data_IF_454342472967
#
_entry.id   IF_454342472967
#
_cell.length_a   1.000
_cell.length_b   1.000
_cell.length_c   1.000
_cell.angle_alpha   90.00
_cell.angle_beta   90.00
_cell.angle_gamma   90.00
#
_symmetry.space_group_name_H-M   'P 1'
#
loop_
_entity.id
_entity.type
_entity.pdbx_description
1 polymer ?
#
# COMPACT_ATOMS: atom_id res chain seq x y z
N UNK A 1 -29.91 10.97 6.18
CA UNK A 1 -29.97 11.42 5.09
C UNK A 1 -29.96 12.35 4.59
N UNK A 2 -30.37 13.55 5.43
CA UNK A 2 -29.60 15.52 5.57
C UNK A 2 -27.95 15.13 4.94
N UNK A 3 -27.29 14.44 5.69
CA UNK A 3 -26.24 14.62 5.25
C UNK A 3 -25.64 14.03 3.87
N UNK A 4 -26.08 13.20 3.13
CA UNK A 4 -26.01 12.95 1.94
C UNK A 4 -26.34 14.00 0.92
N UNK A 5 -27.60 14.25 1.13
CA UNK A 5 -28.24 15.79 0.02
C UNK A 5 -27.30 17.06 0.58
N UNK A 6 -26.64 17.02 1.89
CA UNK A 6 -25.62 18.50 2.24
C UNK A 6 -24.53 18.34 0.88
N UNK A 7 -23.79 16.71 1.24
CA UNK A 7 -22.64 16.81 0.83
C UNK A 7 -22.73 16.37 -0.46
N UNK A 8 -23.59 16.23 -1.44
CA UNK A 8 -24.03 16.32 -2.78
C UNK A 8 -24.32 17.73 -3.61
N UNK A 9 -24.68 18.22 -2.75
CA UNK A 9 -24.84 20.12 -3.11
C UNK A 9 -23.73 20.79 -2.91
N UNK A 10 -22.96 20.44 -1.90
CA UNK A 10 -21.00 21.17 -1.88
C UNK A 10 -20.41 20.34 -2.24
N UNK A 11 -20.74 18.85 -2.85
CA UNK A 11 -19.73 18.52 -4.20
C UNK A 11 -19.76 19.29 -5.60
N UNK A 12 -21.26 19.74 -5.82
CA UNK A 12 -21.34 20.22 -6.93
C UNK A 12 -21.08 21.78 -6.85
N UNK A 13 -21.85 22.76 -6.01
CA UNK A 13 -21.17 23.65 -6.14
C UNK A 13 -19.96 24.79 -5.37
N UNK A 14 -19.60 24.13 -4.44
CA UNK A 14 -18.27 24.71 -3.83
C UNK A 14 -17.41 24.56 -4.55
N UNK A 15 -16.56 25.83 -4.07
CA UNK A 15 -15.23 25.78 -4.73
C UNK A 15 -14.31 24.61 -3.92
N UNK A 16 -13.14 23.97 -4.72
CA UNK A 16 -12.49 22.83 -4.04
C UNK A 16 -12.02 23.42 -2.40
N UNK A 17 -11.45 24.13 -2.28
CA UNK A 17 -10.94 24.66 -1.22
C UNK A 17 -11.65 24.54 0.27
N UNK A 18 -13.08 25.02 -0.21
CA UNK A 18 -14.44 25.06 0.51
C UNK A 18 -15.17 23.73 0.73
N UNK A 19 -14.98 22.96 -0.19
CA UNK A 19 -15.11 21.46 -0.31
C UNK A 19 -14.54 20.46 0.86
N UNK A 20 -12.81 20.90 0.69
CA UNK A 20 -11.83 20.41 1.38
C UNK A 20 -12.04 20.54 3.27
N UNK A 21 -12.47 21.90 2.95
CA UNK A 21 -13.09 22.15 4.75
C UNK A 21 -13.98 21.81 5.09
N UNK A 22 -15.54 21.31 4.41
CA UNK A 22 -16.68 21.10 4.83
C UNK A 22 -16.22 19.05 4.68
N UNK A 23 -15.48 18.84 3.86
CA UNK A 23 -15.06 17.19 4.62
C UNK A 23 -14.65 16.64 5.53
N UNK A 24 -13.34 17.86 5.70
CA UNK A 24 -12.41 17.92 7.24
C UNK A 24 -13.34 17.57 8.19
N UNK A 25 -13.81 18.93 8.28
CA UNK A 25 -14.65 19.34 9.64
C UNK A 25 -16.41 18.51 9.95
N UNK A 26 -16.99 18.43 8.83
CA UNK A 26 -18.18 17.51 9.18
C UNK A 26 -18.31 16.39 8.81
N UNK A 27 -17.88 16.36 7.12
CA UNK A 27 -18.50 14.72 6.52
C UNK A 27 -17.06 13.53 7.62
N UNK A 28 -16.00 14.17 7.59
CA UNK A 28 -15.23 13.45 8.38
C UNK A 28 -15.21 12.73 9.80
N UNK A 29 -16.08 13.87 10.40
CA UNK A 29 -16.14 13.62 11.61
C UNK A 29 -17.35 12.78 12.25
N UNK A 30 -18.69 13.26 11.55
CA UNK A 30 -20.00 12.42 11.41
C UNK A 30 -19.70 11.02 11.15
N UNK A 31 -18.64 10.84 10.05
CA UNK A 31 -18.79 9.06 9.30
C UNK A 31 -17.89 8.30 10.92
N UNK A 32 -16.74 8.85 11.25
CA UNK A 32 -15.78 8.81 12.19
C UNK A 32 -17.13 8.26 13.25
N UNK A 33 -17.74 9.25 13.90
CA UNK A 33 -18.54 8.94 15.04
C UNK A 33 -19.61 7.82 14.58
N UNK A 34 -20.10 7.42 13.76
CA UNK A 34 -21.09 6.28 13.28
C UNK A 34 -20.15 5.20 13.17
N UNK A 35 -18.80 4.79 12.93
CA UNK A 35 -18.28 3.74 12.73
C UNK A 35 -18.20 3.53 14.34
N UNK A 36 -17.57 4.55 15.24
CA UNK A 36 -17.49 4.53 16.20
C UNK A 36 -18.53 3.88 17.32
N UNK A 37 -19.67 4.12 17.06
CA UNK A 37 -21.12 4.24 17.98
C UNK A 37 -21.95 2.74 17.37
N UNK A 38 -21.51 2.63 16.13
CA UNK A 38 -22.77 1.38 15.79
C UNK A 38 -21.76 0.21 15.18
N UNK A 39 -20.50 0.42 14.67
CA UNK A 39 -19.40 -0.37 14.28
C UNK A 39 -19.64 -0.77 12.88
N UNK A 40 -20.93 -0.19 12.12
CA UNK A 40 -21.21 -0.40 10.60
C UNK A 40 -21.46 1.07 10.52
N UNK A 41 -21.06 1.50 8.84
CA UNK A 41 -21.33 2.89 8.59
C UNK A 41 -23.04 2.77 7.83
N UNK A 42 -23.94 3.71 8.16
CA UNK A 42 -24.62 3.73 7.88
C UNK A 42 -24.54 3.99 6.21
N UNK A 43 -25.62 3.73 5.56
CA UNK A 43 -26.13 3.45 4.17
C UNK A 43 -25.53 5.21 3.35
N UNK A 44 -26.34 6.07 4.24
CA UNK A 44 -26.17 7.63 3.59
C UNK A 44 -25.15 8.03 3.80
N UNK A 45 -24.58 7.32 4.66
CA UNK A 45 -23.04 8.36 5.25
C UNK A 45 -22.37 7.48 3.40
N UNK A 46 -22.03 6.23 3.77
CA UNK A 46 -21.20 5.60 2.48
C UNK A 46 -21.87 6.17 1.35
N UNK A 47 -22.97 6.77 0.90
CA UNK A 47 -23.47 7.11 -0.51
C UNK A 47 -23.24 8.61 -0.36
N UNK A 48 -22.27 9.33 0.89
CA UNK A 48 -22.32 10.39 0.94
C UNK A 48 -20.67 10.71 0.66
N UNK A 49 -19.90 9.73 0.96
CA UNK A 49 -18.69 9.05 0.58
C UNK A 49 -18.52 9.18 -1.05
N UNK A 50 -19.28 8.25 -1.35
CA UNK A 50 -19.69 8.00 -2.77
C UNK A 50 -19.34 9.33 -3.60
N UNK A 51 -20.51 9.92 -3.40
CA UNK A 51 -20.57 11.55 -3.82
C UNK A 51 -19.63 12.35 -3.64
N UNK A 52 -18.75 12.67 -2.38
CA UNK A 52 -17.43 12.91 -1.95
C UNK A 52 -16.49 13.00 -3.22
N UNK A 53 -16.12 12.18 -4.07
CA UNK A 53 -15.29 11.75 -4.85
C UNK A 53 -15.50 12.05 -6.04
N UNK A 54 -16.33 12.92 -6.39
CA UNK A 54 -16.71 13.54 -7.72
C UNK A 54 -15.98 15.11 -7.19
N UNK A 55 -15.59 15.10 -6.75
CA UNK A 55 -14.15 15.92 -6.29
C UNK A 55 -13.01 15.82 -5.84
N UNK A 56 -12.25 14.80 -6.41
CA UNK A 56 -11.23 13.91 -5.94
C UNK A 56 -10.25 14.61 -5.41
N UNK A 57 -9.62 16.17 -5.54
CA UNK A 57 -8.76 16.54 -5.10
C UNK A 57 -9.19 17.38 -3.76
N UNK A 58 -10.71 17.65 -3.48
CA UNK A 58 -11.15 18.27 -1.89
C UNK A 58 -11.23 16.53 -1.19
N UNK A 59 -11.34 15.20 -1.84
CA UNK A 59 -11.81 14.27 -1.34
C UNK A 59 -10.25 14.09 -0.89
N UNK A 60 -9.39 13.68 -1.04
CA UNK A 60 -7.91 13.55 -0.79
C UNK A 60 -7.38 14.38 0.27
N UNK A 61 -7.35 15.76 0.01
CA UNK A 61 -7.18 16.78 1.08
C UNK A 61 -7.72 16.42 2.64
N UNK A 62 -9.16 16.66 2.29
CA UNK A 62 -10.04 16.71 3.23
C UNK A 62 -10.34 15.31 3.89
N UNK A 63 -10.23 14.38 3.58
CA UNK A 63 -11.08 12.71 4.11
C UNK A 63 -9.45 11.93 4.10
N UNK A 64 -9.29 11.43 2.69
CA UNK A 64 -8.24 10.44 3.16
C UNK A 64 -6.92 10.80 3.73
N UNK A 65 -6.33 12.12 3.46
CA UNK A 65 -4.71 12.29 4.24
C UNK A 65 -4.85 12.74 5.76
N UNK A 66 -5.89 13.33 5.74
CA UNK A 66 -6.08 13.61 7.38
C UNK A 66 -6.21 12.11 7.94
N UNK A 67 -7.15 11.36 7.62
CA UNK A 67 -7.51 10.25 8.19
C UNK A 67 -6.62 9.35 8.63
N UNK A 68 -5.49 9.31 7.73
CA UNK A 68 -4.28 8.60 7.10
C UNK A 68 -2.67 9.29 8.40
N UNK A 69 -3.47 10.44 8.87
CA UNK A 69 -2.68 11.62 10.26
C UNK A 69 -2.68 10.95 11.10
N UNK A 70 -3.81 10.99 11.52
CA UNK A 70 -4.69 10.71 12.53
C UNK A 70 -4.70 8.98 12.99
N UNK A 71 -4.99 8.53 14.15
CA UNK A 71 -5.26 7.47 14.56
C UNK A 71 -6.35 6.54 13.55
N UNK A 72 -5.87 6.32 12.45
CA UNK A 72 -7.22 5.18 11.79
C UNK A 72 -6.81 4.09 12.06
N UNK A 73 -8.30 3.38 12.32
CA UNK A 73 -8.79 1.91 12.29
C UNK A 73 -8.92 1.29 11.31
N UNK A 74 -8.79 0.24 11.93
CA UNK A 74 -8.41 -0.98 10.28
C UNK A 74 -9.87 -1.01 9.33
N UNK A 75 -10.86 -0.38 10.56
CA UNK A 75 -12.25 -0.59 10.10
C UNK A 75 -12.48 0.46 9.13
N UNK A 76 -12.18 1.64 9.55
CA UNK A 76 -12.64 3.21 8.73
C UNK A 76 -11.83 2.93 7.42
N UNK A 77 -10.53 2.22 7.59
CA UNK A 77 -9.37 2.35 6.64
C UNK A 77 -10.43 1.16 5.41
N UNK A 78 -11.11 -0.10 5.75
CA UNK A 78 -11.40 -1.08 5.32
C UNK A 78 -12.47 0.02 4.33
N UNK A 79 -13.86 0.61 5.16
CA UNK A 79 -14.92 0.85 4.38
C UNK A 79 -14.69 2.22 3.40
N UNK A 80 -13.56 3.17 3.85
CA UNK A 80 -13.33 4.33 2.58
C UNK A 80 -12.57 3.80 2.00
N UNK A 81 -11.16 2.55 1.53
CA UNK A 81 -11.19 1.92 0.85
C UNK A 81 -12.06 1.24 -0.07
N UNK A 82 -13.16 0.54 0.43
CA UNK A 82 -13.99 -0.20 -0.34
C UNK A 82 -14.55 1.21 -1.23
N UNK A 83 -14.99 2.30 -0.55
CA UNK A 83 -15.36 3.22 -1.85
C UNK A 83 -14.62 3.76 -2.44
N UNK A 84 -13.35 4.50 -2.44
CA UNK A 84 -12.56 4.09 -3.13
C UNK A 84 -12.26 3.19 -4.49
N UNK A 85 -12.61 1.69 -4.09
CA UNK A 85 -12.38 0.55 -4.87
C UNK A 85 -13.64 0.55 -5.90
N UNK A 86 -15.07 1.43 -5.46
CA UNK A 86 -15.89 1.65 -6.66
C UNK A 86 -16.07 2.79 -7.18
N UNK A 87 -15.56 3.69 -6.99
CA UNK A 87 -15.42 5.18 -7.59
C UNK A 87 -14.71 5.14 -9.51
N UNK A 88 -14.92 5.62 -9.46
CA UNK A 88 -13.40 5.93 -10.61
C UNK A 88 -12.81 7.79 -10.39
N UNK A 89 -11.54 7.45 -10.11
CA UNK A 89 -11.05 8.34 -10.23
C UNK A 89 -9.62 8.87 -11.15
N UNK A 90 -9.34 10.21 -11.60
CA UNK A 90 -8.66 10.63 -12.41
C UNK A 90 -7.48 10.43 -12.44
N UNK A 91 -6.17 9.85 -13.12
CA UNK A 91 -4.67 9.23 -12.67
C UNK A 91 -4.24 10.01 -12.27
N UNK A 92 -4.14 11.68 -12.30
CA UNK A 92 -3.38 12.42 -12.12
C UNK A 92 -3.27 12.60 -10.39
N UNK A 93 -4.51 12.51 -10.52
CA UNK A 93 -4.91 13.00 -8.29
C UNK A 93 -4.57 11.08 -7.73
N UNK A 94 -4.95 10.78 -8.44
CA UNK A 94 -4.78 9.18 -7.39
C UNK A 94 -3.17 8.63 -7.44
N UNK A 95 -2.30 9.37 -8.42
CA UNK A 95 -0.60 9.36 -8.34
C UNK A 95 -0.39 10.45 -7.38
N UNK A 96 -0.77 11.13 -7.19
CA UNK A 96 -0.26 12.16 -6.33
C UNK A 96 -0.47 12.15 -4.67
N UNK A 97 -2.11 11.06 -4.68
CA UNK A 97 -2.72 10.60 -3.28
C UNK A 97 -1.31 9.41 -2.94
N UNK A 98 -1.06 8.44 -3.81
CA UNK A 98 -0.43 7.61 -3.67
C UNK A 98 1.05 8.47 -3.22
N UNK A 99 1.78 9.01 -3.69
CA UNK A 99 3.29 9.62 -3.31
C UNK A 99 2.68 10.41 -2.13
N UNK A 100 1.61 10.72 -1.72
CA UNK A 100 1.83 11.75 -0.11
C UNK A 100 1.41 10.05 0.67
N UNK A 101 0.86 9.63 -0.02
CA UNK A 101 0.67 7.74 1.63
C UNK A 101 1.96 7.62 1.53
N UNK A 102 3.02 7.90 0.74
CA UNK A 102 4.53 6.97 0.74
C UNK A 102 5.42 7.91 1.33
N UNK A 103 5.08 8.95 1.02
CA UNK A 103 6.24 9.73 2.25
C UNK A 103 5.69 10.38 3.63
N UNK A 104 4.05 9.57 3.73
CA UNK A 104 3.81 9.68 5.71
C UNK A 104 4.39 8.15 5.91
N UNK A 105 4.51 8.46 7.60
CA UNK A 105 4.81 6.98 8.18
C UNK A 105 3.91 6.22 7.86
N UNK A 106 4.74 4.42 8.48
CA UNK A 106 3.84 3.81 7.59
C UNK A 106 2.57 2.80 8.64
N UNK A 107 1.69 3.27 8.50
CA UNK A 107 0.42 2.19 8.92
C UNK A 107 0.03 1.54 8.05
N UNK A 108 -0.49 0.58 9.14
CA UNK A 108 -1.74 -0.51 8.39
C UNK A 108 -2.74 -0.16 7.75
N UNK A 109 -3.16 1.47 8.26
CA UNK A 109 -4.57 1.57 7.29
C UNK A 109 -4.03 2.51 5.53
N UNK A 110 -2.74 2.62 6.06
CA UNK A 110 -2.01 2.90 4.19
C UNK A 110 -1.86 2.00 3.57
N UNK A 111 -1.79 0.88 4.41
CA UNK A 111 -1.12 -0.02 3.10
C UNK A 111 -2.55 -0.69 2.36
N UNK A 112 -3.76 -0.31 3.47
CA UNK A 112 -5.16 -0.57 2.89
C UNK A 112 -4.99 0.40 1.47
N UNK A 113 -4.80 1.67 1.59
CA UNK A 113 -5.57 2.66 1.07
C UNK A 113 -4.76 2.40 -0.40
N UNK A 114 -3.08 2.62 -0.15
CA UNK A 114 -1.99 2.07 -1.32
C UNK A 114 -2.50 0.64 -2.14
N UNK A 115 -2.91 -0.19 -1.41
CA UNK A 115 -3.55 -1.42 -2.84
C UNK A 115 -4.78 -0.90 -3.38
N UNK A 116 -5.37 -0.75 -2.78
CA UNK A 116 -6.64 -0.11 -3.23
C UNK A 116 -6.52 0.41 -4.48
N UNK A 117 -5.56 1.66 -4.36
CA UNK A 117 -5.05 2.52 -5.40
C UNK A 117 -4.97 1.88 -6.37
N UNK A 118 -3.78 0.83 -6.32
CA UNK A 118 -2.81 0.25 -7.34
C UNK A 118 -3.70 -1.03 -8.23
N UNK A 119 -5.06 -1.23 -7.19
CA UNK A 119 -5.93 -2.12 -7.61
C UNK A 119 -7.01 -1.72 -8.80
N UNK A 120 -6.42 -0.13 -9.09
CA UNK A 120 -7.06 0.13 -10.00
C UNK A 120 -6.60 0.24 -11.47
N UNK A 121 -4.91 -0.32 -11.44
CA UNK A 121 -4.16 -0.56 -12.70
C UNK A 121 -3.85 1.26 -13.62
N UNK A 122 -3.52 2.37 -12.77
CA UNK A 122 -3.58 3.59 -13.66
C UNK A 122 -1.75 3.31 -13.97
N UNK A 123 -1.82 3.68 -14.69
CA UNK A 123 0.09 4.01 -15.60
C UNK A 123 0.08 5.30 -14.28
N UNK A 124 1.27 4.97 -13.30
CA UNK A 124 1.91 5.82 -13.14
C UNK A 124 2.61 6.82 -13.21
N UNK A 125 2.70 8.01 -12.51
CA UNK A 125 4.39 8.57 -12.83
C UNK A 125 5.44 8.18 -12.31
N UNK A 126 6.62 8.02 -13.01
CA UNK A 126 7.94 7.70 -12.51
C UNK A 126 8.60 7.63 -11.23
N UNK A 127 8.53 9.81 -11.10
CA UNK A 127 8.10 9.98 -9.23
C UNK A 127 7.73 9.06 -8.10
N UNK A 128 6.28 8.50 -8.41
CA UNK A 128 4.87 8.02 -8.18
C UNK A 128 5.61 6.55 -7.35
N UNK A 129 6.63 5.70 -8.73
CA UNK A 129 7.08 4.39 -8.63
C UNK A 129 7.95 4.85 -7.44
N UNK A 130 9.13 5.62 -8.05
CA UNK A 130 10.26 5.90 -6.44
C UNK A 130 10.32 6.00 -5.38
N UNK A 131 8.77 6.87 -5.06
CA UNK A 131 8.53 7.15 -3.97
C UNK A 131 8.22 5.49 -3.06
N UNK A 132 7.41 4.72 -3.87
CA UNK A 132 6.70 3.34 -3.31
C UNK A 132 8.05 2.74 -3.44
N UNK A 133 8.94 2.87 -3.83
CA UNK A 133 10.06 1.93 -3.68
C UNK A 133 10.68 2.23 -2.23
N UNK A 134 10.95 3.60 -2.69
CA UNK A 134 11.52 4.40 -0.76
C UNK A 134 10.59 3.74 0.31
N UNK A 135 9.42 3.73 -0.02
CA UNK A 135 8.33 3.37 1.17
C UNK A 135 9.12 2.01 1.46
N UNK A 136 8.63 1.05 0.71
CA UNK A 136 9.22 -0.47 0.87
C UNK A 136 10.47 -0.49 1.38
N UNK A 137 11.54 0.36 0.91
CA UNK A 137 12.86 0.07 0.90
C UNK A 137 13.21 0.72 2.63
N UNK A 138 12.53 1.11 3.15
CA UNK A 138 12.28 1.68 4.50
C UNK A 138 12.74 0.76 5.05
N UNK A 139 12.39 -0.34 5.37
CA UNK A 139 12.20 -1.88 5.60
C UNK A 139 13.20 -2.63 5.48
N UNK A 140 13.93 -2.31 4.69
CA UNK A 140 15.31 -2.92 4.60
C UNK A 140 16.27 -3.06 5.55
N UNK A 141 16.17 -2.24 6.40
CA UNK A 141 17.23 -1.98 7.75
C UNK A 141 16.37 -1.81 8.97
N UNK A 142 15.39 -2.35 8.76
CA UNK A 142 14.11 -2.50 10.46
C UNK A 142 14.18 -4.53 10.49
N UNK A 143 14.66 -5.00 10.58
CA UNK A 143 14.38 -6.57 10.89
C UNK A 143 13.79 -6.59 12.11
N UNK A 144 13.56 -5.70 13.16
CA UNK A 144 12.76 -5.94 14.29
C UNK A 144 11.14 -5.81 14.23
N UNK A 145 10.84 -4.86 13.08
CA UNK A 145 9.45 -4.67 12.71
C UNK A 145 8.59 -5.51 12.19
N UNK A 146 8.05 -6.16 12.87
CA UNK A 146 6.58 -7.13 12.46
C UNK A 146 5.70 -6.50 11.21
N UNK A 147 5.75 -6.63 10.32
CA UNK A 147 4.73 -6.53 9.23
C UNK A 147 3.76 -7.42 9.38
N UNK A 148 2.71 -6.55 8.74
CA UNK A 148 1.47 -7.21 8.69
C UNK A 148 1.16 -8.27 7.69
N UNK A 149 0.31 -8.89 7.42
CA UNK A 149 -0.31 -9.35 5.68
C UNK A 149 -0.46 -8.50 4.69
N UNK A 150 -1.05 -7.99 5.56
CA UNK A 150 -1.97 -6.51 4.32
C UNK A 150 -0.56 -5.52 3.90
N UNK A 151 0.53 -5.60 4.47
CA UNK A 151 1.78 -4.62 3.64
C UNK A 151 2.54 -6.43 2.36
N UNK A 152 2.65 -6.90 3.02
CA UNK A 152 2.66 -8.05 2.07
C UNK A 152 2.56 -8.43 0.30
N UNK A 153 0.94 -8.38 0.91
CA UNK A 153 -0.29 -8.40 0.05
C UNK A 153 0.02 -6.81 -0.85
N UNK A 154 0.09 -5.66 -0.13
CA UNK A 154 0.11 -4.33 -1.17
C UNK A 154 1.58 -3.99 -1.99
N UNK A 155 2.08 -5.09 -1.61
CA UNK A 155 3.67 -4.52 -1.57
C UNK A 155 3.55 -6.24 -3.02
N UNK A 156 2.67 -7.10 -3.34
CA UNK A 156 2.48 -8.48 -4.32
C UNK A 156 1.88 -7.00 -5.00
N UNK A 157 0.60 -6.77 -5.11
CA UNK A 157 0.19 -5.86 -6.18
C UNK A 157 1.12 -5.11 -6.61
N UNK A 158 1.75 -3.92 -6.08
CA UNK A 158 2.79 -2.96 -6.54
C UNK A 158 3.37 -3.96 -7.56
N UNK A 159 4.38 -4.95 -7.07
CA UNK A 159 5.36 -5.82 -8.07
C UNK A 159 4.48 -6.20 -9.42
N UNK A 160 2.95 -6.71 -8.67
CA UNK A 160 2.58 -7.72 -10.24
C UNK A 160 2.34 -6.69 -10.96
N UNK A 161 2.25 -5.30 -10.67
CA UNK A 161 1.58 -4.39 -11.94
C UNK A 161 2.64 -3.42 -12.80
N UNK A 162 3.72 -3.30 -11.53
CA UNK A 162 4.61 -2.13 -11.85
C UNK A 162 6.28 -3.00 -12.39
N UNK A 163 6.48 -4.53 -11.84
CA UNK A 163 7.41 -4.56 -12.62
C UNK A 163 8.07 -4.23 -13.72
N UNK A 164 7.97 -3.84 -14.59
CA UNK A 164 8.61 -3.25 -15.91
C UNK A 164 9.07 -1.95 -15.95
N UNK A 165 8.26 -0.78 -14.53
CA UNK A 165 8.56 0.30 -14.12
C UNK A 165 9.77 0.22 -12.92
N UNK A 166 9.84 -0.68 -12.64
CA UNK A 166 11.01 -0.71 -11.54
C UNK A 166 12.65 -0.81 -12.32
N UNK A 167 13.14 0.58 -11.93
CA UNK A 167 14.89 -0.04 -12.35
C UNK A 167 15.58 -0.67 -11.59
N UNK A 168 16.58 -1.14 -12.47
CA UNK A 168 17.06 -2.37 -11.48
C UNK A 168 17.98 -2.09 -9.93
N UNK A 169 18.12 -1.06 -9.73
CA UNK A 169 18.50 -0.58 -8.57
C UNK A 169 17.35 -0.58 -7.28
N UNK A 170 16.24 -0.46 -8.05
CA UNK A 170 14.72 -0.68 -7.34
C UNK A 170 14.80 -2.13 -6.80
N UNK A 171 14.77 -2.74 -7.59
CA UNK A 171 14.76 -4.49 -7.91
C UNK A 171 15.86 -4.73 -6.49
N UNK A 172 17.16 -4.14 -6.59
CA UNK A 172 18.09 -4.51 -5.51
C UNK A 172 17.73 -3.90 -4.06
N UNK A 173 17.44 -3.08 -4.24
CA UNK A 173 16.18 -2.51 -2.90
C UNK A 173 15.39 -3.32 -2.26
N UNK A 174 14.36 -3.74 -3.40
CA UNK A 174 13.22 -4.78 -3.23
C UNK A 174 13.70 -6.15 -2.44
N UNK A 175 14.92 -6.56 -3.42
CA UNK A 175 15.69 -7.82 -2.91
C UNK A 175 15.84 -7.90 -1.80
N UNK A 176 16.50 -6.92 -0.85
CA UNK A 176 17.09 -6.69 0.46
C UNK A 176 15.79 -6.88 1.48
N UNK A 177 15.15 -6.15 1.08
CA UNK A 177 13.73 -5.91 1.54
C UNK A 177 13.02 -7.62 2.30
N UNK A 178 12.90 -8.00 0.87
CA UNK A 178 12.70 -9.57 0.57
C UNK A 178 13.21 -10.54 1.49
N UNK A 179 14.78 -10.43 1.67
CA UNK A 179 15.67 -11.35 3.16
C UNK A 179 15.23 -11.26 4.15
N UNK A 180 14.75 -9.84 4.51
CA UNK A 180 14.81 -9.80 5.98
C UNK A 180 13.46 -9.91 6.59
N UNK A 181 11.94 -9.64 5.87
CA UNK A 181 10.70 -9.60 5.61
C UNK A 181 9.88 -10.64 4.86
N UNK A 182 10.43 -11.74 5.60
CA UNK A 182 9.51 -12.87 4.79
C UNK A 182 8.29 -13.68 5.22
N UNK A 183 7.19 -13.67 4.36
CA UNK A 183 6.13 -14.59 4.38
C UNK A 183 5.91 -15.89 3.45
N UNK A 184 5.62 -16.85 4.17
CA UNK A 184 5.89 -17.90 3.52
C UNK A 184 5.29 -18.08 2.39
N UNK A 185 4.39 -17.59 2.25
CA UNK A 185 3.06 -17.82 1.12
C UNK A 185 3.38 -16.90 0.19
N UNK A 186 3.68 -15.08 0.41
CA UNK A 186 3.42 -14.14 -0.74
C UNK A 186 5.31 -13.91 -0.84
N UNK A 187 5.88 -13.99 -0.26
CA UNK A 187 7.60 -13.62 -0.46
C UNK A 187 8.14 -14.29 -1.73
N UNK A 188 7.47 -16.13 -1.94
CA UNK A 188 7.78 -16.54 -3.31
C UNK A 188 7.40 -16.14 -4.62
N UNK A 189 5.87 -14.98 -4.31
CA UNK A 189 4.93 -14.80 -5.48
C UNK A 189 6.06 -13.56 -5.59
N UNK A 190 6.14 -12.55 -4.91
CA UNK A 190 6.83 -11.80 -5.08
C UNK A 190 8.33 -11.76 -5.83
N UNK A 191 9.21 -12.80 -5.49
CA UNK A 191 10.59 -12.87 -5.91
C UNK A 191 10.71 -13.65 -7.45
N UNK A 192 8.87 -14.52 -7.94
CA UNK A 192 8.55 -14.64 -8.85
C UNK A 192 8.68 -13.52 -9.59
N UNK A 193 7.68 -12.67 -8.87
CA UNK A 193 7.49 -11.68 -10.23
C UNK A 193 8.27 -10.89 -10.85
N UNK A 194 9.14 -10.18 -9.62
CA UNK A 194 10.14 -9.63 -9.85
C UNK A 194 11.61 -9.92 -10.54
N UNK A 195 11.64 -11.25 -10.62
CA UNK A 195 13.22 -12.07 -11.27
C UNK A 195 12.88 -13.12 -12.35
N UNK A 196 11.86 -13.70 -12.19
CA UNK A 196 11.06 -14.08 -12.96
C UNK A 196 11.80 -15.87 -12.90
N UNK A 197 11.39 -16.83 -13.26
CA UNK A 197 11.80 -17.97 -13.11
C UNK A 197 13.41 -18.12 -13.49
N UNK A 198 13.91 -16.87 -13.08
CA UNK A 198 15.76 -16.85 -13.25
C UNK A 198 16.34 -17.07 -11.70
N UNK A 199 15.63 -16.41 -10.67
CA UNK A 199 15.96 -16.34 -9.47
C UNK A 199 15.63 -17.55 -8.78
N UNK A 200 14.87 -18.57 -9.15
CA UNK A 200 14.25 -19.97 -8.40
C UNK A 200 15.66 -20.64 -9.23
N UNK A 201 16.68 -20.68 -10.27
CA UNK A 201 17.98 -21.37 -10.89
C UNK A 201 18.84 -20.99 -9.91
N UNK A 202 18.60 -19.44 -9.39
CA UNK A 202 19.74 -18.61 -8.81
C UNK A 202 20.36 -19.31 -7.26
N UNK A 203 18.93 -19.62 -6.77
CA UNK A 203 18.98 -20.07 -5.23
C UNK A 203 18.84 -21.90 -4.95
N UNK A 204 18.19 -22.65 -6.04
CA UNK A 204 18.69 -24.02 -6.41
C UNK A 204 20.35 -23.67 -6.22
N UNK A 205 21.08 -22.83 -7.78
CA UNK A 205 22.00 -23.05 -7.80
C UNK A 205 22.90 -23.13 -6.40
N UNK A 206 22.83 -22.14 -5.74
CA UNK A 206 23.51 -21.64 -4.52
C UNK A 206 23.19 -22.69 -3.60
N UNK A 207 22.13 -22.95 -3.23
CA UNK A 207 21.89 -24.05 -2.12
C UNK A 207 22.70 -25.64 -2.86
N UNK A 208 22.51 -25.94 -4.28
CA UNK A 208 23.59 -26.67 -4.66
C UNK A 208 24.92 -26.91 -4.22
N UNK A 209 25.29 -25.97 -4.61
CA UNK A 209 26.59 -25.29 -4.60
C UNK A 209 27.11 -25.50 -3.26
N UNK A 210 26.19 -24.89 -1.74
CA UNK A 210 26.55 -25.06 -0.54
C UNK A 210 26.59 -26.45 0.14
N UNK A 211 26.24 -27.77 -0.77
CA UNK A 211 26.09 -28.42 0.42
C UNK A 211 27.33 -29.83 -0.17
N UNK A 212 28.11 -29.31 -1.21
CA UNK A 212 29.04 -30.20 -1.98
C UNK A 212 30.72 -29.74 -0.88
N UNK A 213 31.27 -28.94 -0.11
CA UNK A 213 32.35 -28.28 0.34
C UNK A 213 32.75 -28.81 1.70
N UNK A 214 32.16 -29.59 2.15
CA UNK A 214 32.71 -29.86 3.75
C UNK A 214 32.64 -31.68 4.28
N UNK A 215 33.05 -32.46 3.00
CA UNK A 215 33.80 -33.56 3.28
C UNK A 215 35.11 -34.09 2.06
N UNK A 216 36.03 -33.34 2.62
CA UNK A 216 37.49 -33.89 2.20
C UNK A 216 38.50 -33.05 2.93
N UNK A 217 39.34 -33.19 3.72
CA UNK A 217 41.12 -33.40 4.21
C UNK A 217 40.93 -33.80 5.41
N UNK A 218 42.01 -34.88 5.55
CA UNK A 218 42.96 -35.11 6.37
C UNK A 218 42.23 -35.80 7.73
N UNK A 219 42.63 -37.07 8.16
CA UNK A 219 44.00 -37.42 8.24
C UNK A 219 44.36 -38.83 8.40
N UNK A 220 44.94 -39.84 7.43
CA UNK A 220 45.24 -41.38 7.66
C UNK A 220 47.14 -41.00 8.06
N UNK A 221 47.38 -41.66 8.90
CA UNK A 221 48.74 -41.64 9.47
C UNK A 221 49.17 -41.37 11.03
N UNK A 222 49.07 -42.28 12.06
CA UNK A 222 50.44 -42.91 13.28
C UNK A 222 49.96 -44.17 13.01
N UNK A 223 51.38 -45.21 12.48
CA UNK A 223 51.77 -46.34 12.99
C UNK A 223 52.94 -46.57 14.01
N UNK A 224 53.09 -47.04 15.15
CA UNK A 224 53.98 -47.15 16.18
C UNK A 224 53.79 -46.43 17.27
#
# INVERSE_FOLDING_TARGET
>A
MAMYAATRIFASNLNPKMATQFYKLVLLDAIRADIYSEHQLNYHYYMALKKSLYKPSAFFKGILLPLTREDCTLREAAIVGSVLAKVSIPVQHAAVAIHKLCQQGYTAATSIFIKTLLNKKYSLPSPVIGSLIDHFGKFANNPKEILPVLWHQCFLVFVQRYKNEIGEEGKELLKRVLKVHSHHKITPEIRRELFGAAAWKEERGSAATGSGASVMTGVSAMEM
#
